data_IF_726465126062
#
_entry.id   IF_726465126062
#
_cell.length_a   1.000
_cell.length_b   1.000
_cell.length_c   1.000
_cell.angle_alpha   90.00
_cell.angle_beta   90.00
_cell.angle_gamma   90.00
#
_symmetry.space_group_name_H-M   'P 1'
#
loop_
_entity.id
_entity.type
_entity.pdbx_description
1 polymer ?
#
# COMPACT_ATOMS: atom_id res chain seq x y z
N UNK A 1 -11.65 111.75 45.92
CA UNK A 1 -12.90 111.58 46.92
C UNK A 1 -12.45 110.36 46.94
N UNK A 2 -11.85 109.24 46.86
CA UNK A 2 -10.60 108.90 47.78
C UNK A 2 -11.53 107.61 48.75
N UNK A 3 -10.82 106.38 48.82
CA UNK A 3 -11.61 105.48 49.87
C UNK A 3 -12.61 104.45 49.48
N UNK A 4 -12.83 103.34 49.44
CA UNK A 4 -12.38 101.98 50.46
C UNK A 4 -11.87 100.85 49.77
N UNK A 5 -10.90 100.63 49.56
CA UNK A 5 -10.38 99.29 49.84
C UNK A 5 -11.01 97.86 50.91
N UNK A 6 -11.13 96.68 50.22
CA UNK A 6 -11.54 95.45 51.32
C UNK A 6 -13.45 94.97 49.88
N UNK A 7 -13.34 93.76 49.35
CA UNK A 7 -12.87 92.74 49.75
C UNK A 7 -12.31 91.73 48.77
N UNK A 8 -11.28 91.17 49.13
CA UNK A 8 -10.45 90.14 48.03
C UNK A 8 -11.38 88.45 48.97
N UNK A 9 -12.32 87.88 48.26
CA UNK A 9 -12.44 86.52 48.45
C UNK A 9 -12.85 85.79 47.47
N UNK A 10 -12.33 84.71 46.65
CA UNK A 10 -12.58 83.55 46.05
C UNK A 10 -13.68 83.09 44.97
N UNK A 11 -14.02 83.07 44.16
CA UNK A 11 -14.43 81.91 43.13
C UNK A 11 -13.59 81.56 42.40
N UNK A 12 -13.06 80.52 42.99
CA UNK A 12 -11.86 79.66 42.67
C UNK A 12 -11.90 78.70 41.25
N UNK A 13 -10.86 79.02 40.50
CA UNK A 13 -10.70 78.58 39.03
C UNK A 13 -11.27 76.97 38.47
N UNK A 14 -11.71 77.27 37.44
CA UNK A 14 -12.41 76.03 37.09
C UNK A 14 -10.67 75.37 36.36
N UNK A 15 -10.06 74.41 37.02
CA UNK A 15 -9.50 73.54 36.72
C UNK A 15 -9.91 72.18 36.51
N UNK A 16 -10.12 72.00 34.78
CA UNK A 16 -10.07 70.97 33.70
C UNK A 16 -8.22 70.80 33.49
N UNK A 17 -8.26 69.87 34.55
CA UNK A 17 -7.02 69.35 34.69
C UNK A 17 -7.12 68.17 33.75
N UNK A 18 -6.61 68.45 32.05
CA UNK A 18 -6.55 67.94 31.24
C UNK A 18 -5.53 66.85 31.33
N UNK A 19 -5.81 65.51 32.07
CA UNK A 19 -5.34 63.93 32.48
C UNK A 19 -4.02 64.59 30.81
N UNK A 20 -2.45 64.23 31.57
CA UNK A 20 -1.51 64.25 30.12
C UNK A 20 -1.77 62.84 29.57
N UNK A 21 -1.25 62.85 28.09
CA UNK A 21 -1.76 61.99 27.30
C UNK A 21 -1.09 60.49 28.25
N UNK A 22 0.40 60.82 28.83
CA UNK A 22 1.06 60.07 29.60
C UNK A 22 -0.02 58.82 30.65
N UNK A 23 -0.44 60.25 31.33
CA UNK A 23 -1.12 59.52 32.33
C UNK A 23 -2.12 58.41 31.68
N UNK A 24 -3.03 59.04 31.20
CA UNK A 24 -4.31 58.31 30.20
C UNK A 24 -3.38 57.33 29.79
N UNK A 25 -2.38 56.86 29.15
CA UNK A 25 -2.00 55.89 28.30
C UNK A 25 -1.41 54.91 29.57
N UNK A 26 -1.16 54.70 30.53
CA UNK A 26 -0.62 54.47 31.71
C UNK A 26 -1.91 53.37 32.22
N UNK A 27 -3.03 54.65 32.77
CA UNK A 27 -4.64 54.34 32.88
C UNK A 27 -5.16 53.03 31.89
N UNK A 28 -5.15 53.43 31.08
CA UNK A 28 -5.18 52.31 29.98
C UNK A 28 -4.12 50.93 29.95
N UNK A 29 -2.98 50.96 30.03
CA UNK A 29 -2.12 49.73 30.29
C UNK A 29 -2.65 49.01 31.62
N UNK A 30 -2.46 50.00 32.45
CA UNK A 30 -3.03 48.92 33.70
C UNK A 30 -4.53 48.69 33.67
N UNK A 31 -5.58 49.19 32.94
CA UNK A 31 -6.81 48.62 33.23
C UNK A 31 -6.95 47.26 32.17
N UNK A 32 -5.98 47.45 31.57
CA UNK A 32 -5.83 46.12 30.77
C UNK A 32 -5.45 44.94 31.22
N UNK A 33 -4.01 44.88 31.86
CA UNK A 33 -3.66 44.34 32.64
C UNK A 33 -4.16 43.82 34.34
N UNK A 34 -5.54 44.80 34.74
CA UNK A 34 -6.05 43.89 35.84
C UNK A 34 -7.20 42.86 35.73
N UNK A 35 -7.57 42.41 36.27
CA UNK A 35 -8.73 40.74 36.24
C UNK A 35 -9.30 40.82 35.34
N UNK A 36 -10.46 41.95 35.85
CA UNK A 36 -11.60 42.47 34.77
C UNK A 36 -11.17 42.67 33.21
N UNK A 37 -9.95 43.14 32.93
CA UNK A 37 -9.17 43.37 32.13
C UNK A 37 -8.63 42.11 31.25
N UNK A 38 -8.33 41.64 31.75
CA UNK A 38 -7.70 40.12 31.61
C UNK A 38 -8.87 39.10 30.82
N UNK A 39 -10.11 39.58 31.51
CA UNK A 39 -11.80 38.83 31.67
C UNK A 39 -12.46 39.20 30.52
N UNK A 40 -12.38 40.38 30.33
CA UNK A 40 -13.22 40.88 29.46
C UNK A 40 -12.41 40.45 28.47
N UNK A 41 -10.82 40.50 27.79
CA UNK A 41 -10.63 39.70 27.20
C UNK A 41 -10.51 38.46 26.48
N UNK A 42 -10.86 37.11 27.74
CA UNK A 42 -10.93 35.93 27.80
C UNK A 42 -12.55 36.03 26.91
N UNK A 43 -13.56 36.75 27.56
CA UNK A 43 -14.99 36.90 27.17
C UNK A 43 -14.74 37.50 25.64
N UNK A 44 -14.05 37.99 24.95
CA UNK A 44 -13.43 38.24 23.69
C UNK A 44 -13.05 37.68 22.25
N UNK A 45 -12.27 36.72 23.60
CA UNK A 45 -11.47 35.70 22.95
C UNK A 45 -12.58 34.04 22.74
N UNK A 46 -13.75 34.03 23.32
CA UNK A 46 -15.40 33.23 23.59
C UNK A 46 -15.78 33.56 21.95
N UNK A 47 -15.74 34.67 21.92
CA UNK A 47 -16.82 35.16 20.36
C UNK A 47 -16.05 34.53 19.88
N UNK A 48 -16.79 33.76 18.59
CA UNK A 48 -16.41 32.91 17.60
C UNK A 48 -15.75 33.39 16.19
N UNK A 49 -16.46 34.97 16.45
CA UNK A 49 -16.09 35.74 15.06
C UNK A 49 -14.66 36.34 15.22
N UNK A 50 -14.16 36.65 16.56
CA UNK A 50 -12.96 36.85 17.08
C UNK A 50 -11.96 36.28 16.86
N UNK A 51 -12.69 35.03 17.55
CA UNK A 51 -11.58 33.60 17.55
C UNK A 51 -11.02 33.58 15.67
N UNK A 52 -11.78 32.89 14.71
CA UNK A 52 -11.54 32.93 13.41
C UNK A 52 -10.83 33.73 13.39
N UNK A 53 -10.70 35.40 13.36
CA UNK A 53 -9.81 36.37 12.93
C UNK A 53 -8.82 35.73 13.22
N UNK A 54 -8.27 36.03 14.42
CA UNK A 54 -7.17 35.53 15.06
C UNK A 54 -6.73 34.34 15.06
N UNK A 55 -7.58 32.53 14.47
CA UNK A 55 -6.97 31.48 14.43
C UNK A 55 -6.04 31.42 12.65
N UNK A 56 -7.20 31.77 12.14
CA UNK A 56 -6.76 31.86 10.49
C UNK A 56 -5.72 33.12 9.62
N UNK A 57 -5.66 33.94 10.71
CA UNK A 57 -4.68 35.13 10.01
C UNK A 57 -3.16 35.49 10.44
N UNK A 58 -2.79 34.06 11.07
CA UNK A 58 -1.72 34.38 11.78
C UNK A 58 -0.21 33.63 11.22
N UNK A 59 0.49 33.67 9.94
CA UNK A 59 1.52 32.78 9.97
C UNK A 59 2.49 32.16 11.60
N UNK A 60 2.26 32.29 12.29
CA UNK A 60 2.78 31.82 13.78
C UNK A 60 1.81 30.86 13.39
N UNK A 61 0.65 30.67 13.17
CA UNK A 61 -0.38 29.34 13.26
C UNK A 61 0.00 28.30 12.74
N UNK A 62 -0.04 28.84 10.92
CA UNK A 62 0.50 28.29 10.05
C UNK A 62 1.85 27.59 10.39
N UNK A 63 3.02 28.29 10.59
CA UNK A 63 4.37 27.78 11.71
C UNK A 63 4.18 26.62 12.44
N UNK A 64 3.31 27.22 13.53
CA UNK A 64 3.37 25.75 14.48
C UNK A 64 2.58 24.95 14.04
N UNK A 65 1.49 24.68 13.06
CA UNK A 65 0.80 23.89 13.01
C UNK A 65 2.02 22.49 11.83
N UNK A 66 2.58 23.38 10.75
CA UNK A 66 3.69 22.92 9.94
C UNK A 66 4.75 21.94 11.09
N UNK A 67 5.11 23.00 12.54
CA UNK A 67 6.23 22.50 12.69
C UNK A 67 6.13 21.44 13.99
N UNK A 68 4.73 21.35 14.30
CA UNK A 68 3.89 20.45 15.56
C UNK A 68 3.78 19.07 14.18
N UNK A 69 3.20 19.00 13.17
CA UNK A 69 2.78 17.97 12.26
C UNK A 69 3.78 17.12 11.80
N UNK A 70 5.40 18.02 11.61
CA UNK A 70 6.38 17.15 11.19
C UNK A 70 7.52 17.56 12.31
N UNK A 71 7.05 17.24 13.46
CA UNK A 71 7.69 16.87 14.62
C UNK A 71 8.20 15.33 14.36
N UNK A 72 8.74 15.21 15.37
CA UNK A 72 9.30 13.39 15.73
C UNK A 72 7.97 13.08 16.44
N UNK A 73 7.78 13.66 17.78
CA UNK A 73 6.43 13.86 18.14
C UNK A 73 5.03 13.19 17.41
N UNK A 74 4.64 13.96 16.06
CA UNK A 74 4.11 14.08 15.48
C UNK A 74 4.20 12.84 14.34
N UNK A 75 5.20 12.59 14.61
CA UNK A 75 5.22 11.18 13.78
C UNK A 75 5.27 9.58 14.59
N UNK A 76 5.41 9.83 15.35
CA UNK A 76 4.80 8.39 16.57
C UNK A 76 3.95 8.88 16.92
N UNK A 77 3.03 9.89 17.45
CA UNK A 77 1.76 10.11 17.31
C UNK A 77 0.94 9.12 15.71
N UNK A 78 1.39 9.81 14.78
CA UNK A 78 0.70 8.97 13.57
C UNK A 78 1.64 7.47 13.95
N UNK A 79 2.61 6.89 13.93
CA UNK A 79 2.25 5.63 14.25
C UNK A 79 1.42 4.51 14.98
N UNK A 80 1.52 5.21 16.26
CA UNK A 80 0.53 5.08 17.24
C UNK A 80 -0.83 4.62 16.76
N UNK A 81 -1.42 5.72 16.22
CA UNK A 81 -3.02 5.92 15.73
C UNK A 81 -3.02 4.83 14.72
N UNK A 82 -1.83 5.01 13.51
CA UNK A 82 -1.85 3.82 12.66
C UNK A 82 -2.32 2.32 13.18
N UNK A 83 -1.37 2.35 14.38
CA UNK A 83 -1.78 0.94 15.36
C UNK A 83 -3.27 0.72 15.52
N UNK A 84 -4.21 1.81 15.48
CA UNK A 84 -5.62 1.16 16.14
C UNK A 84 -6.40 0.89 15.05
N UNK A 85 -7.36 -0.54 15.22
CA UNK A 85 -8.39 -1.47 14.05
C UNK A 85 -9.02 -0.26 13.71
N UNK A 86 -9.64 0.71 14.29
CA UNK A 86 -10.70 1.08 14.12
C UNK A 86 -10.39 2.32 13.05
N UNK A 87 -9.19 2.95 13.44
CA UNK A 87 -8.12 4.25 12.45
C UNK A 87 -7.57 3.84 11.17
N UNK A 88 -6.92 2.90 11.19
CA UNK A 88 -6.66 1.59 10.16
C UNK A 88 -7.90 1.29 8.72
N UNK A 89 -9.08 0.87 9.50
CA UNK A 89 -10.00 0.38 8.46
C UNK A 89 -10.67 2.07 8.10
N UNK A 90 -10.99 3.01 8.71
CA UNK A 90 -11.14 4.02 8.38
C UNK A 90 -10.31 4.69 7.22
N UNK A 91 -9.04 4.50 7.30
CA UNK A 91 -8.06 4.97 6.49
C UNK A 91 -8.12 4.46 5.17
N UNK A 92 -8.24 2.89 5.75
CA UNK A 92 -8.26 1.68 4.47
C UNK A 92 -9.02 1.85 3.54
N UNK A 93 -10.68 2.42 3.94
CA UNK A 93 -11.42 2.42 3.18
C UNK A 93 -11.87 3.65 2.32
N UNK A 94 -11.08 4.72 2.80
CA UNK A 94 -11.15 6.33 2.64
C UNK A 94 -10.42 6.17 1.48
N UNK A 95 -9.02 5.36 1.70
CA UNK A 95 -7.81 5.27 0.59
C UNK A 95 -8.65 4.06 -0.75
N UNK A 96 -9.37 3.01 -0.42
CA UNK A 96 -9.26 2.21 -1.29
C UNK A 96 -9.66 2.61 -2.45
N UNK A 97 -10.15 3.06 -3.46
CA UNK A 97 -10.17 3.73 -4.91
C UNK A 97 -9.32 4.55 -5.25
N UNK A 98 -8.60 5.25 -4.63
CA UNK A 98 -7.30 5.99 -4.97
C UNK A 98 -5.80 5.02 -5.03
N UNK A 99 -5.87 4.44 -4.49
CA UNK A 99 -5.10 2.57 -4.53
C UNK A 99 -5.72 1.84 -5.09
N UNK A 100 -6.82 1.32 -5.48
CA UNK A 100 -7.00 0.78 -6.75
C UNK A 100 -6.75 1.58 -7.72
N UNK A 101 -7.07 2.72 -8.51
CA UNK A 101 -6.33 3.58 -9.09
C UNK A 101 -4.68 3.31 -9.87
N UNK A 102 -4.36 3.73 -8.78
CA UNK A 102 -2.65 3.37 -8.64
C UNK A 102 -2.16 2.32 -8.51
N UNK A 103 -2.91 0.74 -8.26
CA UNK A 103 -2.46 -0.15 -8.77
C UNK A 103 -2.78 -0.47 -9.82
N UNK A 104 -3.95 -0.21 -10.40
CA UNK A 104 -4.24 -0.32 -12.03
C UNK A 104 -3.04 0.36 -13.04
N UNK A 105 -3.04 1.44 -12.59
CA UNK A 105 -1.81 2.49 -13.51
C UNK A 105 -0.28 1.74 -13.25
N UNK A 106 -0.12 1.56 -11.95
CA UNK A 106 1.39 0.62 -11.80
C UNK A 106 1.29 -0.71 -12.51
N UNK A 107 0.23 -1.39 -12.68
CA UNK A 107 -0.04 -2.63 -13.69
C UNK A 107 0.48 -2.22 -15.15
N UNK A 108 0.28 -0.93 -15.68
CA UNK A 108 0.31 -0.76 -17.03
C UNK A 108 1.66 0.09 -17.14
N UNK A 109 2.48 0.13 -16.47
CA UNK A 109 4.30 0.71 -16.26
C UNK A 109 4.52 -0.35 -16.46
N UNK A 110 5.42 -0.03 -17.50
CA UNK A 110 7.00 -0.72 -18.26
C UNK A 110 7.79 -1.39 -16.61
N UNK A 111 8.26 -0.32 -15.46
CA UNK A 111 9.03 -0.60 -14.56
C UNK A 111 8.45 -1.60 -13.83
N UNK A 112 7.32 -1.50 -13.54
CA UNK A 112 6.62 -2.57 -12.41
C UNK A 112 5.77 -3.88 -13.49
N UNK A 113 5.71 -3.97 -14.38
CA UNK A 113 5.70 -5.16 -15.67
C UNK A 113 6.89 -6.16 -15.46
N UNK A 114 7.80 -5.10 -15.47
CA UNK A 114 9.33 -5.79 -14.91
C UNK A 114 9.46 -6.72 -14.17
N UNK A 115 9.11 -6.06 -12.82
CA UNK A 115 9.22 -6.97 -11.55
C UNK A 115 8.13 -7.62 -11.44
N UNK A 116 6.78 -7.78 -12.30
CA UNK A 116 5.93 -8.79 -12.31
C UNK A 116 6.66 -9.61 -12.68
N UNK A 117 6.82 -9.81 -14.15
CA UNK A 117 7.61 -10.93 -14.80
C UNK A 117 8.71 -11.30 -14.11
N UNK A 118 9.68 -10.42 -12.95
CA UNK A 118 10.96 -11.19 -11.97
C UNK A 118 9.85 -12.22 -11.13
N UNK A 119 8.91 -11.98 -10.94
CA UNK A 119 8.30 -12.46 -9.66
C UNK A 119 7.59 -13.90 -10.40
N UNK A 120 7.05 -13.58 -11.78
CA UNK A 120 6.38 -14.72 -12.11
C UNK A 120 7.58 -16.09 -12.47
N UNK A 121 8.41 -15.11 -12.82
CA UNK A 121 10.00 -16.07 -12.98
C UNK A 121 10.79 -16.32 -11.72
N UNK A 122 10.32 -16.57 -10.51
CA UNK A 122 10.26 -17.40 -9.47
C UNK A 122 10.05 -18.86 -9.45
N UNK A 123 10.95 -19.77 -9.14
CA UNK A 123 10.62 -21.17 -9.00
C UNK A 123 9.57 -21.80 -8.52
N UNK A 124 8.84 -20.87 -7.64
CA UNK A 124 7.59 -21.33 -6.78
C UNK A 124 6.85 -21.28 -8.06
N UNK A 125 6.93 -20.13 -8.85
CA UNK A 125 5.56 -19.78 -9.50
C UNK A 125 6.02 -20.64 -11.10
N UNK A 126 7.18 -21.29 -11.23
CA UNK A 126 7.56 -22.03 -12.52
C UNK A 126 6.73 -23.64 -11.87
N UNK A 127 6.91 -24.16 -10.59
CA UNK A 127 6.13 -24.90 -10.24
C UNK A 127 5.02 -25.10 -10.42
N UNK A 128 3.98 -23.65 -9.98
CA UNK A 128 2.55 -23.85 -9.79
C UNK A 128 2.62 -24.00 -11.64
N UNK A 129 3.22 -23.04 -12.26
CA UNK A 129 2.83 -23.64 -13.74
C UNK A 129 3.38 -24.50 -14.22
N UNK A 130 4.29 -25.60 -13.97
CA UNK A 130 4.28 -26.61 -14.00
C UNK A 130 3.41 -27.99 -13.42
N UNK A 131 2.82 -27.70 -12.55
CA UNK A 131 1.54 -28.00 -12.00
C UNK A 131 0.35 -28.43 -13.06
N UNK A 132 0.01 -26.97 -13.32
CA UNK A 132 -1.06 -26.75 -14.25
C UNK A 132 -1.05 -27.17 -15.40
N UNK A 133 0.46 -27.37 -16.58
CA UNK A 133 0.62 -27.44 -17.68
C UNK A 133 -0.04 -29.41 -17.11
N UNK A 134 0.59 -30.08 -16.36
CA UNK A 134 0.64 -31.08 -16.14
C UNK A 134 -0.61 -31.39 -15.79
N UNK A 135 -1.71 -30.68 -15.24
CA UNK A 135 -3.17 -30.74 -15.41
C UNK A 135 -4.07 -31.66 -16.49
N UNK A 136 -4.92 -32.28 -15.99
CA UNK A 136 -5.56 -32.92 -17.39
C UNK A 136 -6.17 -32.31 -18.04
N UNK A 137 -6.50 -31.18 -17.35
CA UNK A 137 -7.69 -30.71 -18.71
C UNK A 137 -6.30 -30.07 -20.24
N UNK A 138 -4.91 -29.47 -19.65
CA UNK A 138 -4.10 -29.26 -20.72
C UNK A 138 -3.44 -30.80 -20.61
N UNK A 139 -2.84 -31.71 -20.52
CA UNK A 139 -3.19 -33.04 -20.91
C UNK A 139 -3.74 -33.62 -22.28
N UNK A 140 -5.29 -32.93 -22.13
CA UNK A 140 -6.16 -33.32 -23.00
C UNK A 140 -6.00 -32.71 -24.64
N UNK A 141 -6.23 -31.62 -23.90
CA UNK A 141 -5.98 -30.66 -25.36
C UNK A 141 -4.27 -30.50 -25.79
N UNK A 142 -3.18 -31.25 -24.98
CA UNK A 142 -1.90 -31.91 -25.58
C UNK A 142 -2.18 -32.54 -26.33
N UNK A 143 -3.29 -33.90 -26.21
CA UNK A 143 -3.47 -35.13 -26.65
C UNK A 143 -4.06 -34.87 -28.00
N UNK A 144 -5.19 -33.84 -27.89
CA UNK A 144 -5.27 -33.36 -29.35
C UNK A 144 -5.11 -32.65 -30.23
N UNK A 145 -4.06 -31.67 -30.24
CA UNK A 145 -2.66 -31.19 -30.76
C UNK A 145 -2.04 -31.60 -31.21
N UNK A 146 -1.77 -33.15 -30.10
CA UNK A 146 -0.38 -33.72 -30.98
C UNK A 146 -1.37 -34.74 -31.49
N UNK A 147 -2.69 -35.22 -31.79
CA UNK A 147 -3.47 -36.29 -32.96
C UNK A 147 -3.43 -35.41 -33.88
N UNK A 148 -3.88 -33.87 -34.03
CA UNK A 148 -3.68 -33.10 -35.23
C UNK A 148 -2.42 -32.62 -35.65
N UNK A 149 -1.80 -32.82 -34.70
CA UNK A 149 -0.24 -32.83 -35.41
C UNK A 149 0.29 -34.38 -36.69
N UNK A 150 -0.36 -35.25 -36.29
CA UNK A 150 0.01 -36.85 -36.81
C UNK A 150 -0.56 -36.60 -37.90
N UNK A 151 -2.19 -36.26 -38.02
CA UNK A 151 -3.07 -36.20 -38.76
C UNK A 151 -2.57 -35.19 -39.72
N UNK A 152 -1.46 -33.80 -39.83
CA UNK A 152 -1.38 -33.03 -40.80
C UNK A 152 -0.74 -33.62 -41.89
N UNK A 153 -1.24 -33.67 -42.89
CA UNK A 153 -0.56 -34.56 -44.57
C UNK A 153 1.16 -34.12 -44.29
N UNK A 154 1.10 -32.95 -44.29
CA UNK A 154 3.01 -32.35 -44.40
C UNK A 154 4.01 -33.48 -43.07
N UNK A 155 2.96 -33.51 -42.67
CA UNK A 155 3.90 -34.60 -40.84
C UNK A 155 4.07 -35.77 -41.79
N UNK A 156 2.50 -36.26 -41.78
CA UNK A 156 2.18 -37.89 -42.19
C UNK A 156 2.85 -38.64 -43.11
N UNK A 157 3.50 -37.93 -44.35
CA UNK A 157 4.66 -38.16 -44.93
C UNK A 157 6.04 -38.17 -44.71
N UNK A 158 6.60 -37.60 -43.64
CA UNK A 158 7.56 -37.73 -43.30
C UNK A 158 7.37 -38.67 -42.10
N UNK A 159 6.21 -39.31 -41.35
CA UNK A 159 5.74 -40.31 -40.51
C UNK A 159 5.75 -41.64 -41.67
N UNK A 160 5.42 -41.58 -42.64
CA UNK A 160 5.62 -43.11 -43.76
C UNK A 160 7.07 -42.93 -43.63
N UNK A 161 7.60 -42.04 -44.11
CA UNK A 161 8.99 -42.21 -44.59
C UNK A 161 10.20 -42.58 -43.65
N UNK A 162 9.92 -42.51 -42.44
CA UNK A 162 10.18 -42.73 -40.95
C UNK A 162 9.91 -44.43 -40.92
N UNK A 163 8.99 -44.90 -41.24
CA UNK A 163 8.59 -46.07 -40.81
C UNK A 163 8.69 -46.93 -42.04
N UNK A 164 9.19 -46.29 -43.00
CA UNK A 164 9.67 -47.49 -44.29
C UNK A 164 11.54 -47.61 -44.19
N UNK A 165 11.77 -46.44 -43.33
CA UNK A 165 13.62 -46.24 -42.60
C UNK A 165 13.62 -47.43 -41.55
N UNK A 166 12.88 -47.51 -41.13
CA UNK A 166 12.50 -48.38 -39.72
C UNK A 166 12.81 -49.77 -40.26
N UNK A 167 11.77 -49.84 -40.72
CA UNK A 167 10.99 -51.34 -41.52
C UNK A 167 12.20 -51.75 -42.44
N UNK A 168 12.68 -50.67 -43.35
CA UNK A 168 14.08 -50.82 -44.32
C UNK A 168 15.13 -51.46 -42.84
N UNK A 169 15.87 -51.10 -41.75
CA UNK A 169 16.72 -51.07 -40.95
C UNK A 169 16.33 -52.35 -40.21
N UNK A 170 15.01 -53.01 -40.03
CA UNK A 170 14.63 -54.17 -39.32
C UNK A 170 14.36 -55.57 -40.12
N UNK A 171 14.41 -55.39 -41.80
CA UNK A 171 14.26 -56.48 -42.81
C UNK A 171 15.88 -56.92 -43.31
N UNK A 172 16.87 -56.49 -42.98
CA UNK A 172 18.44 -56.37 -43.41
C UNK A 172 19.38 -57.32 -42.15
N UNK A 173 18.77 -58.49 -41.82
CA UNK A 173 19.77 -58.95 -41.11
C UNK A 173 19.28 -60.94 -40.90
N UNK A 174 19.88 -61.71 -41.83
CA UNK A 174 20.31 -62.76 -42.07
C UNK A 174 19.50 -63.95 -41.76
N UNK A 175 18.92 -64.32 -42.72
CA UNK A 175 18.12 -65.77 -42.94
C UNK A 175 19.95 -66.49 -43.23
N UNK A 176 20.43 -67.33 -42.28
CA UNK A 176 21.49 -68.45 -42.95
C UNK A 176 21.00 -69.67 -41.40
N UNK A 177 20.51 -70.54 -41.52
CA UNK A 177 20.93 -71.31 -40.52
C UNK A 177 22.15 -72.63 -40.99
N UNK A 178 22.63 -72.95 -39.69
CA UNK A 178 22.97 -74.39 -39.46
C UNK A 178 22.63 -74.48 -37.91
N UNK A 179 21.81 -76.35 -37.58
CA UNK A 179 22.46 -76.82 -36.96
C UNK A 179 22.62 -77.16 -35.29
N UNK A 180 22.39 -76.98 -34.12
CA UNK A 180 23.24 -77.58 -33.20
C UNK A 180 22.12 -77.55 -32.14
N UNK A 181 21.35 -78.82 -31.55
CA UNK A 181 20.62 -79.34 -30.83
C UNK A 181 21.22 -79.26 -28.93
N UNK A 182 19.65 -79.74 -28.52
CA UNK A 182 20.81 -79.74 -27.29
C UNK A 182 19.26 -79.74 -25.96
N UNK A 183 18.15 -79.67 -25.63
CA UNK A 183 17.72 -80.94 -24.14
C UNK A 183 17.69 -79.63 -22.86
N UNK A 184 16.53 -80.25 -22.65
CA UNK A 184 16.11 -80.53 -21.09
C UNK A 184 15.62 -79.36 -20.52
N UNK A 185 14.64 -79.36 -19.82
CA UNK A 185 13.41 -79.77 -18.61
C UNK A 185 13.83 -79.18 -17.76
N UNK A 186 12.70 -78.70 -17.00
CA UNK A 186 12.51 -78.60 -15.39
C UNK A 186 12.08 -76.95 -15.44
N UNK A 187 11.49 -75.84 -14.86
CA UNK A 187 10.26 -76.65 -13.98
C UNK A 187 10.36 -76.01 -12.56
N UNK A 188 9.32 -75.62 -12.03
CA UNK A 188 9.42 -75.17 -10.42
C UNK A 188 9.19 -73.65 -10.22
N UNK A 189 8.02 -73.12 -9.86
CA UNK A 189 7.19 -72.32 -9.53
C UNK A 189 7.65 -71.77 -8.21
N UNK A 190 6.62 -70.32 -7.76
CA UNK A 190 7.54 -70.16 -6.61
C UNK A 190 6.27 -69.27 -6.02
N UNK A 191 5.58 -69.51 -4.96
CA UNK A 191 4.22 -68.57 -4.33
C UNK A 191 4.74 -67.97 -3.67
N UNK A 192 3.90 -66.65 -2.90
CA UNK A 192 4.26 -66.17 -1.98
C UNK A 192 3.82 -64.47 -1.78
N UNK A 193 3.50 -63.59 -1.43
CA UNK A 193 2.57 -63.54 -0.03
C UNK A 193 3.12 -62.96 0.73
N UNK A 194 2.32 -62.40 1.47
CA UNK A 194 2.56 -60.54 2.44
C UNK A 194 1.89 -59.61 2.06
N UNK A 195 0.98 -58.87 2.23
CA UNK A 195 0.51 -58.50 3.77
C UNK A 195 1.05 -57.60 4.51
N UNK A 196 0.40 -56.62 5.34
CA UNK A 196 0.85 -56.24 6.40
C UNK A 196 0.95 -54.32 5.50
N UNK A 197 0.11 -53.55 6.08
CA UNK A 197 -0.32 -52.71 6.89
C UNK A 197 0.22 -51.54 7.63
N UNK A 198 -1.23 -50.79 7.34
CA UNK A 198 -0.74 -49.07 8.77
C UNK A 198 0.81 -48.45 8.58
N UNK A 199 -0.14 -46.88 9.16
CA UNK A 199 1.04 -46.19 10.03
C UNK A 199 0.86 -44.91 9.61
N UNK A 200 0.26 -43.60 9.89
CA UNK A 200 0.24 -42.66 10.07
C UNK A 200 -0.83 -41.71 9.35
#
# INVERSE_FOLDING_TARGET
MMFVLLLLTSCSDNQGQSMSYDEIKKIMIDSIQTEDGKKALRQLLEDPSIRELIVLEHDEVETAIKNTLLSEDAQDFWKKTFEDPAFKESIAKSMKDQQTEIMQDLIKNATFQEDLITFFGQSEMQKQLETILKSSTLRKQMEEVVMQTIDDPLLQTKWQDLIKKAGETSGGGESGGESGGGGGSGGGGGSGGGQGESGS
#
